data_IF_664518575976
#
_entry.id   IF_664518575976
#
_cell.length_a   1.000
_cell.length_b   1.000
_cell.length_c   1.000
_cell.angle_alpha   90.00
_cell.angle_beta   90.00
_cell.angle_gamma   90.00
#
_symmetry.space_group_name_H-M   'P 1'
#
loop_
_entity.id
_entity.type
_entity.pdbx_description
1 polymer ?
#
# COMPACT_ATOMS: atom_id res chain seq x y z
N UNK A 1 12.58 8.38 47.92
CA UNK A 1 12.84 9.28 46.71
C UNK A 1 13.05 8.15 46.03
N UNK A 2 12.09 8.07 44.78
CA UNK A 2 12.20 6.82 43.66
C UNK A 2 12.75 7.94 42.72
N UNK A 3 13.60 7.13 42.18
CA UNK A 3 14.35 7.31 40.64
C UNK A 3 13.77 6.33 39.26
N UNK A 4 12.54 6.90 38.52
CA UNK A 4 12.42 6.21 37.54
C UNK A 4 13.63 6.20 36.55
N UNK A 5 13.94 5.16 36.46
CA UNK A 5 14.94 4.63 35.18
C UNK A 5 14.03 4.57 33.94
N UNK A 6 14.03 5.45 33.05
CA UNK A 6 13.78 5.21 31.59
C UNK A 6 14.82 4.31 31.00
N UNK A 7 14.06 2.79 30.24
CA UNK A 7 14.88 2.00 29.97
C UNK A 7 14.29 2.45 28.40
N UNK A 8 14.64 2.97 27.79
CA UNK A 8 14.67 3.23 25.68
C UNK A 8 15.07 1.80 25.44
N UNK A 9 14.09 0.94 25.16
CA UNK A 9 14.39 -0.18 24.53
C UNK A 9 13.61 0.10 23.11
N UNK A 10 14.68 -0.08 22.48
CA UNK A 10 14.37 0.20 21.27
C UNK A 10 14.21 -1.41 20.49
N UNK A 11 13.10 -0.90 19.48
CA UNK A 11 12.17 -2.03 18.98
C UNK A 11 12.56 -1.61 17.68
N UNK A 12 13.72 -2.70 17.65
CA UNK A 12 14.14 -3.31 16.38
C UNK A 12 12.83 -4.13 15.92
N UNK A 13 11.70 -3.90 14.89
CA UNK A 13 10.63 -4.35 14.71
C UNK A 13 11.35 -4.89 13.61
N UNK A 14 12.02 -5.92 13.46
CA UNK A 14 11.95 -6.68 12.04
C UNK A 14 10.50 -7.27 11.37
N UNK A 15 10.22 -6.72 11.12
CA UNK A 15 8.38 -6.56 10.20
C UNK A 15 9.18 -8.16 9.63
N UNK A 16 8.69 -9.17 9.95
CA UNK A 16 8.75 -10.93 9.25
C UNK A 16 7.94 -10.32 7.92
N UNK A 17 9.16 -10.65 7.03
CA UNK A 17 8.72 -10.85 5.39
C UNK A 17 7.63 -11.80 5.85
N UNK A 18 6.41 -11.89 5.41
CA UNK A 18 5.77 -13.06 5.51
C UNK A 18 5.90 -13.92 4.22
N UNK A 19 6.44 -15.44 4.59
CA UNK A 19 7.66 -16.08 3.12
C UNK A 19 6.68 -16.31 3.01
N UNK A 20 6.39 -15.59 1.47
CA UNK A 20 5.53 -16.40 -0.31
C UNK A 20 5.67 -17.67 0.02
N UNK A 21 5.02 -18.49 0.10
CA UNK A 21 5.37 -19.80 0.13
C UNK A 21 5.35 -20.47 -1.56
N UNK A 22 5.90 -19.98 -2.10
CA UNK A 22 5.69 -19.82 -3.61
C UNK A 22 6.75 -19.05 -4.26
N UNK A 23 7.41 -19.55 -5.30
CA UNK A 23 8.55 -18.93 -5.90
C UNK A 23 8.21 -17.24 -6.41
N UNK A 24 8.89 -16.69 -5.74
CA UNK A 24 9.29 -15.86 -5.97
C UNK A 24 8.76 -15.19 -7.67
N UNK A 25 8.14 -13.67 -8.22
CA UNK A 25 7.85 -13.90 -9.82
C UNK A 25 9.36 -13.26 -9.92
N UNK A 26 9.79 -13.23 -10.49
CA UNK A 26 10.95 -12.85 -11.46
C UNK A 26 10.99 -11.49 -11.25
N UNK A 27 11.73 -10.59 -10.39
CA UNK A 27 11.68 -9.48 -10.59
C UNK A 27 12.52 -9.14 -10.93
N UNK A 28 12.28 -8.20 -12.53
CA UNK A 28 13.15 -7.38 -13.69
C UNK A 28 13.78 -6.33 -12.76
N UNK A 29 14.40 -5.93 -12.06
CA UNK A 29 15.22 -5.35 -11.92
C UNK A 29 15.90 -4.47 -12.81
N UNK A 30 15.25 -3.45 -12.73
CA UNK A 30 15.79 -2.36 -13.72
C UNK A 30 16.87 -1.27 -12.08
N UNK A 31 17.86 -1.78 -12.56
CA UNK A 31 18.74 -1.32 -11.54
C UNK A 31 18.95 -1.81 -10.09
N UNK A 32 19.69 -1.71 -9.13
CA UNK A 32 19.92 -2.74 -7.58
C UNK A 32 19.41 -1.91 -6.81
N UNK A 33 18.18 -1.00 -7.19
CA UNK A 33 17.68 -0.16 -5.81
C UNK A 33 16.75 -1.00 -5.07
N UNK A 34 17.25 -1.48 -3.58
CA UNK A 34 16.06 -1.48 -3.05
C UNK A 34 15.22 -0.67 -2.91
N UNK A 35 13.88 -1.08 -2.09
CA UNK A 35 12.76 0.12 -2.06
C UNK A 35 12.97 0.70 -0.99
N UNK A 36 13.06 1.68 -0.95
CA UNK A 36 13.05 2.97 0.45
C UNK A 36 11.58 2.72 1.60
N UNK A 37 10.56 1.95 1.32
CA UNK A 37 9.85 1.62 1.59
C UNK A 37 8.71 0.50 1.38
N UNK A 38 8.68 -0.97 1.76
CA UNK A 38 7.87 -1.97 1.49
C UNK A 38 6.62 -2.35 2.25
N UNK A 39 5.52 -2.93 1.97
CA UNK A 39 4.68 -3.21 2.94
C UNK A 39 3.50 -4.20 2.59
N UNK A 40 2.97 -4.96 3.17
CA UNK A 40 1.84 -5.79 2.62
C UNK A 40 0.81 -5.71 3.39
N UNK A 41 -0.38 -5.21 2.71
CA UNK A 41 -1.77 -5.35 3.95
C UNK A 41 -2.83 -6.22 3.35
N UNK A 42 -3.00 -6.81 4.42
CA UNK A 42 -4.27 -7.43 3.64
C UNK A 42 -5.48 -7.23 3.18
N UNK A 43 -5.97 -8.40 2.02
CA UNK A 43 -6.71 -8.39 1.31
C UNK A 43 -6.33 -7.00 0.14
N UNK A 44 -7.53 -7.12 -0.81
CA UNK A 44 -7.33 -6.39 -2.06
C UNK A 44 -7.70 -5.05 -1.71
N UNK A 45 -7.55 -4.32 -2.79
CA UNK A 45 -8.14 -2.60 -2.01
C UNK A 45 -9.64 -2.98 -3.19
N UNK A 46 -10.34 -2.37 -2.69
CA UNK A 46 -11.62 -1.90 -3.57
C UNK A 46 -11.49 -1.55 -4.61
N UNK A 47 -12.34 -1.91 -5.70
CA UNK A 47 -12.44 -1.53 -6.82
C UNK A 47 -13.08 0.12 -6.84
N UNK A 48 -12.61 1.11 -8.25
CA UNK A 48 -13.52 2.11 -8.37
C UNK A 48 -15.01 2.38 -8.00
N UNK A 49 -15.15 1.14 -8.58
CA UNK A 49 -17.19 0.97 -8.44
C UNK A 49 -17.17 0.45 -7.05
N UNK A 50 -16.29 -0.28 -6.45
CA UNK A 50 -17.16 -0.39 -5.19
C UNK A 50 -16.57 1.13 -4.06
N UNK A 51 -15.87 1.74 -4.63
CA UNK A 51 -15.06 3.07 -3.57
C UNK A 51 -16.22 3.73 -3.91
N UNK A 52 -16.66 4.21 -4.68
CA UNK A 52 -17.92 5.24 -5.12
C UNK A 52 -19.22 4.53 -5.55
N UNK A 53 -20.06 5.56 -5.54
CA UNK A 53 -21.37 5.40 -5.73
C UNK A 53 -21.93 7.08 -5.76
N UNK A 54 -22.83 6.75 -6.99
CA UNK A 54 -23.67 7.98 -7.23
C UNK A 54 -25.06 8.04 -6.88
N UNK A 55 -25.38 9.06 -6.05
CA UNK A 55 -26.92 9.41 -5.77
C UNK A 55 -27.59 10.31 -6.77
N UNK A 56 -29.11 9.70 -6.30
CA UNK A 56 -30.01 10.09 -7.49
C UNK A 56 -29.60 11.99 -7.93
N UNK A 57 -29.10 12.67 -7.18
CA UNK A 57 -28.58 13.95 -7.50
C UNK A 57 -27.41 14.41 -8.22
N UNK A 58 -26.55 13.12 -9.26
CA UNK A 58 -26.02 13.19 -9.60
C UNK A 58 -24.48 13.22 -8.61
N UNK A 59 -24.52 13.38 -7.54
CA UNK A 59 -23.63 13.71 -6.33
C UNK A 59 -23.04 12.43 -6.21
N UNK A 60 -21.46 11.97 -6.31
CA UNK A 60 -20.60 10.80 -6.50
C UNK A 60 -20.27 11.18 -5.08
N UNK A 61 -20.09 9.73 -4.52
CA UNK A 61 -20.16 9.62 -2.87
C UNK A 61 -19.05 8.14 -2.70
N UNK A 62 -17.88 8.30 -2.01
CA UNK A 62 -16.95 6.93 -1.29
C UNK A 62 -17.92 6.26 -0.15
N UNK A 63 -18.76 4.96 -0.47
CA UNK A 63 -19.32 3.60 -0.09
C UNK A 63 -18.45 3.92 1.58
N UNK A 64 -19.84 2.85 2.08
CA UNK A 64 -18.96 2.72 4.30
C UNK A 64 -17.81 1.87 3.60
N UNK A 65 -17.73 0.45 2.57
CA UNK A 65 -17.17 -0.18 2.70
C UNK A 65 -15.66 0.33 1.98
N UNK A 66 -15.29 1.17 1.39
CA UNK A 66 -14.61 1.74 0.74
C UNK A 66 -13.76 2.98 2.03
N UNK A 67 -14.60 3.63 2.53
CA UNK A 67 -14.13 4.27 3.52
C UNK A 67 -13.50 3.43 4.58
N UNK A 68 -14.11 2.47 4.85
CA UNK A 68 -13.38 1.42 6.00
C UNK A 68 -12.05 1.08 5.76
N UNK A 69 -12.12 0.21 4.62
CA UNK A 69 -10.78 0.07 4.22
C UNK A 69 -9.36 1.11 3.78
N UNK A 70 -10.08 2.11 3.46
CA UNK A 70 -9.21 2.87 2.95
C UNK A 70 -8.51 4.16 4.59
N UNK A 71 -9.41 3.95 5.69
CA UNK A 71 -8.97 4.00 6.87
C UNK A 71 -8.09 3.44 7.45
N UNK A 72 -8.67 1.70 7.84
CA UNK A 72 -7.55 0.66 8.15
C UNK A 72 -6.38 0.79 7.05
N UNK A 73 -6.05 0.78 5.85
CA UNK A 73 -5.04 0.77 5.75
C UNK A 73 -4.10 2.04 5.88
N UNK A 74 -5.22 2.84 5.57
CA UNK A 74 -4.27 4.34 5.61
C UNK A 74 -3.44 4.35 7.22
N UNK A 75 -4.18 3.26 8.29
CA UNK A 75 -3.51 3.51 10.16
C UNK A 75 -2.42 2.66 9.71
N UNK A 76 -2.66 1.58 9.34
CA UNK A 76 -1.48 0.78 8.74
C UNK A 76 0.40 1.63 8.21
N UNK A 77 -0.38 2.01 7.43
CA UNK A 77 0.24 2.73 6.37
C UNK A 77 1.21 3.76 7.43
N UNK A 78 0.72 4.48 7.98
CA UNK A 78 1.10 5.73 9.46
C UNK A 78 1.65 5.13 10.20
N UNK A 79 1.07 3.98 10.94
CA UNK A 79 2.22 3.43 11.76
C UNK A 79 3.82 2.64 10.70
N UNK A 80 3.46 2.32 10.23
CA UNK A 80 4.18 1.39 9.27
C UNK A 80 5.70 2.40 8.92
N UNK A 81 5.36 3.65 8.03
CA UNK A 81 6.33 5.00 8.26
C UNK A 81 6.37 5.67 8.78
N UNK A 82 5.73 6.28 10.05
CA UNK A 82 6.56 6.96 11.41
C UNK A 82 7.36 8.13 11.02
N UNK A 83 6.52 8.97 9.71
CA UNK A 83 8.15 10.15 9.82
C UNK A 83 6.95 10.64 8.81
N UNK A 84 7.97 12.38 8.67
CA UNK A 84 6.81 12.81 7.10
C UNK A 84 7.21 12.36 6.10
N UNK A 85 5.65 12.79 5.65
CA UNK A 85 5.73 12.32 4.26
C UNK A 85 6.66 12.07 3.12
N UNK A 86 7.15 11.57 2.18
CA UNK A 86 7.98 11.20 1.46
C UNK A 86 7.96 12.97 0.09
N UNK A 87 8.51 13.53 0.34
CA UNK A 87 8.67 14.90 -0.84
C UNK A 87 9.18 14.58 -2.20
N UNK A 88 10.23 13.17 -2.60
CA UNK A 88 10.42 13.50 -3.81
C UNK A 88 9.48 12.90 -4.60
N UNK A 89 9.88 12.20 -6.29
CA UNK A 89 9.06 11.40 -7.04
C UNK A 89 9.32 10.13 -7.04
N UNK A 90 8.80 9.17 -6.98
CA UNK A 90 8.69 7.66 -6.65
C UNK A 90 8.13 6.47 -8.21
N UNK A 91 8.21 5.21 -8.12
CA UNK A 91 8.41 4.73 -8.98
C UNK A 91 7.25 3.83 -7.65
N UNK A 92 6.07 3.47 -8.21
CA UNK A 92 5.23 2.66 -7.14
C UNK A 92 4.75 1.15 -7.67
N UNK A 93 5.29 0.07 -7.43
CA UNK A 93 5.29 -0.76 -7.36
C UNK A 93 3.82 -1.41 -6.75
N UNK A 94 3.00 -2.16 -6.81
CA UNK A 94 1.83 -2.79 -6.18
C UNK A 94 1.43 -4.37 -6.81
N UNK A 95 1.50 -5.02 -5.92
CA UNK A 95 1.34 -6.71 -6.65
C UNK A 95 0.13 -7.13 -5.25
N UNK A 96 -0.96 -7.67 -6.46
CA UNK A 96 -2.34 -7.83 -5.61
C UNK A 96 -2.36 -9.38 -6.10
N UNK A 97 -2.43 -9.97 -4.87
CA UNK A 97 -2.25 -11.48 -4.82
C UNK A 97 -4.10 -11.82 -4.37
N UNK A 98 -4.69 -12.23 -5.15
CA UNK A 98 -5.96 -12.45 -5.43
C UNK A 98 -6.00 -14.48 -4.79
N UNK A 99 -6.72 -14.11 -3.61
CA UNK A 99 -7.46 -16.07 -3.16
C UNK A 99 -8.14 -16.43 -4.02
N UNK A 100 -8.61 -15.98 -5.47
CA UNK A 100 -9.39 -16.67 -6.47
C UNK A 100 -9.36 -15.97 -7.82
N UNK A 101 -9.63 -17.36 -8.65
CA UNK A 101 -9.20 -16.62 -10.19
C UNK A 101 -10.52 -15.62 -10.46
N UNK A 102 -11.34 -15.11 -10.23
CA UNK A 102 -12.25 -14.94 -10.73
C UNK A 102 -11.65 -13.38 -11.65
N UNK A 103 -12.67 -13.11 -12.51
CA UNK A 103 -11.60 -11.86 -13.23
C UNK A 103 -12.37 -10.94 -12.59
N UNK A 104 -11.51 -10.11 -12.93
CA UNK A 104 -11.01 -8.58 -12.51
C UNK A 104 -10.35 -7.71 -12.93
N UNK A 105 -10.78 -6.66 -13.18
CA UNK A 105 -9.78 -5.43 -13.80
C UNK A 105 -8.43 -4.56 -13.08
N UNK A 106 -7.57 -5.33 -13.02
CA UNK A 106 -6.13 -4.79 -12.33
C UNK A 106 -5.94 -3.37 -12.11
N UNK A 107 -6.35 -2.53 -13.10
CA UNK A 107 -6.16 -0.76 -13.21
C UNK A 107 -7.25 -0.33 -12.00
N UNK A 108 -8.51 -1.49 -12.37
CA UNK A 108 -9.57 -0.73 -11.31
C UNK A 108 -9.16 -0.14 -9.54
N UNK A 109 -7.96 -0.76 -9.32
CA UNK A 109 -7.64 -0.71 -7.77
C UNK A 109 -6.70 -0.20 -7.12
N UNK A 110 -5.99 0.69 -8.28
CA UNK A 110 -4.63 1.40 -8.49
C UNK A 110 -5.30 2.45 -7.25
N UNK A 111 -6.62 3.07 -7.68
CA UNK A 111 -6.57 4.60 -7.01
C UNK A 111 -6.72 4.50 -5.89
N UNK A 112 -7.54 3.25 -5.04
CA UNK A 112 -7.34 3.05 -3.86
C UNK A 112 -6.06 2.95 -3.43
N UNK A 113 -4.94 2.74 -3.25
CA UNK A 113 -3.24 2.35 -3.07
C UNK A 113 -3.57 3.73 -3.15
N UNK A 114 -2.93 4.63 -4.14
CA UNK A 114 -2.68 5.89 -4.07
C UNK A 114 -3.24 6.62 -2.99
N UNK A 115 -4.53 6.81 -2.80
CA UNK A 115 -5.74 7.32 -1.52
C UNK A 115 -4.69 6.86 -0.50
N UNK A 116 -4.77 6.01 0.01
CA UNK A 116 -4.51 5.47 1.09
C UNK A 116 -2.68 6.00 1.38
N UNK A 117 -1.82 5.67 0.48
CA UNK A 117 -0.39 6.20 0.42
C UNK A 117 -0.32 7.74 1.02
N UNK A 118 -1.03 8.49 0.39
CA UNK A 118 -1.97 10.11 0.82
C UNK A 118 -2.41 10.08 2.33
N UNK A 119 -3.12 9.38 2.31
CA UNK A 119 -4.09 9.78 3.49
C UNK A 119 -2.89 8.97 5.04
N UNK A 120 -2.64 8.07 4.67
CA UNK A 120 -1.59 7.31 5.71
C UNK A 120 -0.21 8.21 5.67
N UNK A 121 0.04 9.11 5.09
CA UNK A 121 1.13 10.17 5.05
C UNK A 121 2.42 9.90 4.60
N UNK A 122 2.48 8.72 3.82
CA UNK A 122 3.80 8.45 3.18
C UNK A 122 3.95 8.94 1.79
N UNK A 123 3.23 9.53 0.93
CA UNK A 123 3.30 10.45 0.14
C UNK A 123 2.64 11.56 0.39
N UNK A 124 3.05 13.09 -0.34
CA UNK A 124 2.22 14.25 -0.25
C UNK A 124 1.11 14.39 -0.83
N UNK A 125 1.44 13.84 -2.01
CA UNK A 125 0.36 13.68 -3.07
C UNK A 125 0.83 12.93 -3.99
N UNK A 126 -0.07 12.10 -4.79
CA UNK A 126 -0.64 11.08 -5.63
C UNK A 126 0.24 11.11 -7.07
N UNK A 127 0.44 12.48 -7.63
CA UNK A 127 1.15 13.50 -8.86
C UNK A 127 2.88 13.03 -8.43
N UNK A 128 3.13 12.62 -7.35
CA UNK A 128 4.64 12.05 -7.19
C UNK A 128 4.90 10.99 -7.57
N UNK A 129 3.98 10.12 -7.98
CA UNK A 129 4.10 8.24 -8.67
C UNK A 129 4.33 8.66 -10.12
N UNK A 130 5.83 8.75 -10.60
CA UNK A 130 6.06 8.99 -11.84
C UNK A 130 6.14 7.78 -12.69
N UNK A 131 6.36 6.48 -12.29
CA UNK A 131 6.13 5.13 -12.38
C UNK A 131 5.29 4.36 -11.70
N UNK A 132 4.28 3.89 -12.66
CA UNK A 132 3.30 2.55 -11.52
C UNK A 132 3.63 1.38 -12.25
N UNK A 133 4.15 0.36 -11.37
CA UNK A 133 4.37 -1.15 -12.06
C UNK A 133 3.09 -1.95 -11.43
N UNK A 134 1.93 -2.29 -11.81
CA UNK A 134 1.00 -2.95 -11.39
C UNK A 134 0.82 -4.71 -12.34
N UNK A 135 0.92 -5.70 -10.61
CA UNK A 135 1.00 -7.43 -11.21
C UNK A 135 -0.35 -7.55 -10.46
N UNK A 136 -0.55 -8.71 -11.40
CA UNK A 136 -1.28 -9.42 -10.64
C UNK A 136 -1.14 -10.90 -10.47
N UNK A 137 -1.32 -11.72 -9.07
CA UNK A 137 -0.47 -12.85 -8.80
C UNK A 137 -2.10 -13.59 -7.88
N UNK A 138 -1.78 -14.75 -7.92
CA UNK A 138 -2.73 -16.32 -7.13
C UNK A 138 -1.77 -16.61 -5.73
N UNK A 139 -3.01 -16.63 -5.04
CA UNK A 139 -1.98 -17.00 -3.61
C UNK A 139 -3.07 -17.69 -2.66
N UNK A 140 -2.68 -18.30 -1.85
CA UNK A 140 -4.33 -19.30 -0.63
C UNK A 140 -4.86 -17.93 0.10
N UNK A 141 -4.32 -16.24 0.14
CA UNK A 141 -5.05 -15.46 1.10
C UNK A 141 -4.89 -14.20 -0.09
N UNK A 142 -6.09 -13.52 -0.02
CA UNK A 142 -5.90 -12.06 -0.77
C UNK A 142 -5.01 -11.10 0.05
N UNK A 143 -4.01 -10.53 -0.88
CA UNK A 143 -3.13 -9.36 0.06
C UNK A 143 -2.58 -8.45 -1.48
N UNK A 144 -2.36 -7.64 -0.54
CA UNK A 144 -1.59 -6.33 -1.70
C UNK A 144 -0.11 -6.07 -1.11
N UNK A 145 0.58 -6.18 -1.69
CA UNK A 145 1.81 -5.69 -1.11
C UNK A 145 2.21 -4.70 -2.15
N UNK A 146 3.04 -3.34 -1.48
CA UNK A 146 3.46 -2.42 -1.76
C UNK A 146 5.39 -1.87 -2.20
N UNK A 147 5.73 -1.44 -2.71
CA UNK A 147 7.03 -0.77 -2.72
C UNK A 147 6.89 0.60 -3.42
N UNK A 148 7.81 1.24 -2.70
CA UNK A 148 8.24 2.25 -3.06
C UNK A 148 9.87 2.99 -3.59
N UNK A 149 10.10 2.91 -4.75
CA UNK A 149 11.36 3.30 -5.24
C UNK A 149 11.78 4.98 -5.21
N UNK A 150 12.63 5.56 -5.13
CA UNK A 150 13.08 7.29 -5.48
C UNK A 150 12.98 6.71 -7.01
N UNK A 151 12.62 8.04 -7.62
CA UNK A 151 12.63 8.13 -9.23
C UNK A 151 13.44 9.57 -9.17
N UNK A 152 13.91 8.98 -10.91
CA UNK A 152 14.91 10.54 -11.08
C UNK A 152 16.75 10.50 -10.41
N UNK A 153 16.68 9.44 -9.85
CA UNK A 153 18.06 9.10 -9.49
C UNK A 153 18.76 9.00 -11.10
#
# INVERSE_FOLDING_TARGET
MSGYKNAKKGLSRSFSLVLWGGSQPPLRRCGNLEPFFQITLAGLPPTVNHLYRTAANGRRYKTRAGRNWQRDAAEILRCAWGREPYGGDVELRVYLVAADRRKWDIDNRVKAVQDCLQAGGVLKDDTQVQRLLLERHFGRVAQTALELYTWGL
#
